data_IF_265443994371
#
_entry.id   IF_265443994371
#
_cell.length_a   1.000
_cell.length_b   1.000
_cell.length_c   1.000
_cell.angle_alpha   90.00
_cell.angle_beta   90.00
_cell.angle_gamma   90.00
#
_symmetry.space_group_name_H-M   'P 1'
#
loop_
_entity.id
_entity.type
_entity.pdbx_description
1 polymer ?
#
# COMPACT_ATOMS: atom_id res chain seq x y z
N UNK A 1 -6.83 21.79 -17.78
CA UNK A 1 -6.38 21.85 -16.35
C UNK A 1 -5.68 20.70 -15.85
N UNK A 2 -5.68 19.50 -16.60
CA UNK A 2 -4.75 17.92 -16.08
C UNK A 2 -3.63 17.97 -16.99
N UNK A 3 -3.51 18.37 -18.16
CA UNK A 3 -2.38 18.37 -18.85
C UNK A 3 -1.33 19.28 -19.17
N UNK A 4 -1.48 20.44 -18.29
CA UNK A 4 -1.07 22.06 -17.73
C UNK A 4 0.06 22.02 -16.87
N UNK A 5 0.10 20.62 -16.01
CA UNK A 5 1.07 20.47 -14.62
C UNK A 5 1.97 19.41 -14.89
N UNK A 6 1.96 19.03 -15.94
CA UNK A 6 2.79 17.87 -16.15
C UNK A 6 4.25 18.11 -16.12
N UNK A 7 5.01 16.97 -14.89
CA UNK A 7 6.45 17.23 -14.93
C UNK A 7 7.75 16.81 -16.07
N UNK A 8 7.63 18.43 -16.15
CA UNK A 8 8.73 18.87 -17.20
C UNK A 8 10.46 19.21 -17.10
N UNK A 9 10.95 19.03 -15.42
CA UNK A 9 12.17 19.06 -15.12
C UNK A 9 12.74 20.29 -15.16
N UNK A 10 11.67 21.53 -15.18
CA UNK A 10 12.10 23.00 -14.98
C UNK A 10 11.45 23.62 -13.68
N UNK A 11 10.54 22.24 -13.40
CA UNK A 11 9.78 22.89 -11.88
C UNK A 11 10.55 23.81 -10.86
N UNK A 12 9.66 24.57 -10.15
CA UNK A 12 10.99 25.31 -8.93
C UNK A 12 10.68 24.23 -7.92
N UNK A 13 11.21 23.98 -6.79
CA UNK A 13 11.44 23.32 -5.72
C UNK A 13 10.03 22.90 -5.27
N UNK A 14 9.06 23.81 -4.96
CA UNK A 14 8.25 23.94 -4.03
C UNK A 14 6.57 24.07 -4.83
N UNK A 15 7.14 24.11 -6.33
CA UNK A 15 6.19 24.04 -7.26
C UNK A 15 5.05 22.61 -7.69
N UNK A 16 3.98 22.87 -7.21
CA UNK A 16 3.67 21.34 -7.88
C UNK A 16 3.52 21.19 -9.00
N UNK A 17 3.98 19.67 -9.67
CA UNK A 17 3.60 18.91 -10.46
C UNK A 17 2.86 17.46 -10.69
N UNK A 18 2.33 16.93 -11.98
CA UNK A 18 1.81 15.63 -12.25
C UNK A 18 2.82 14.48 -12.76
N UNK A 19 2.05 13.66 -12.17
CA UNK A 19 3.14 12.37 -12.81
C UNK A 19 2.53 11.16 -13.34
N UNK A 20 2.38 10.93 -14.16
CA UNK A 20 2.18 9.65 -15.25
C UNK A 20 2.64 9.27 -15.89
N UNK A 21 2.35 7.75 -16.13
CA UNK A 21 3.10 6.87 -17.19
C UNK A 21 2.79 7.03 -18.73
N UNK A 22 1.70 6.95 -19.21
CA UNK A 22 1.18 7.05 -20.34
C UNK A 22 1.50 8.58 -20.53
N UNK A 23 2.59 8.70 -21.58
CA UNK A 23 2.82 9.97 -22.21
C UNK A 23 2.49 10.41 -23.50
N UNK A 24 1.88 11.28 -24.03
CA UNK A 24 1.65 12.12 -25.21
C UNK A 24 2.84 12.43 -25.75
N UNK A 25 2.89 12.66 -27.54
CA UNK A 25 3.90 13.40 -27.91
C UNK A 25 4.93 14.52 -27.43
N UNK A 26 4.47 15.26 -26.46
CA UNK A 26 4.70 16.42 -25.72
C UNK A 26 5.15 16.39 -24.18
N UNK A 27 5.09 14.83 -24.08
CA UNK A 27 5.46 14.23 -22.56
C UNK A 27 4.66 14.84 -21.84
N UNK A 28 3.21 15.32 -21.73
CA UNK A 28 2.19 15.43 -20.93
C UNK A 28 1.53 14.17 -20.49
N UNK A 29 1.01 13.70 -19.17
CA UNK A 29 0.15 12.24 -18.75
C UNK A 29 -0.98 12.54 -19.89
N UNK A 30 -1.15 11.24 -20.45
CA UNK A 30 -2.68 11.14 -20.82
C UNK A 30 -3.49 10.75 -20.33
N UNK A 31 -4.59 12.07 -20.37
CA UNK A 31 -5.69 12.29 -19.34
C UNK A 31 -6.91 11.87 -20.46
N UNK A 32 -7.53 11.04 -19.57
CA UNK A 32 -9.17 10.36 -20.02
C UNK A 32 -9.74 11.22 -19.73
N UNK A 33 -10.88 11.75 -20.18
CA UNK A 33 -12.06 12.64 -20.46
C UNK A 33 -13.18 12.50 -19.42
N UNK A 34 -13.13 11.08 -18.38
CA UNK A 34 -13.77 10.79 -17.46
C UNK A 34 -15.31 9.98 -18.24
N UNK A 35 -15.16 9.35 -19.10
CA UNK A 35 -16.15 8.64 -20.00
C UNK A 35 -15.26 7.60 -20.60
N UNK A 36 -13.92 7.04 -20.49
CA UNK A 36 -12.93 6.38 -21.23
C UNK A 36 -13.10 4.70 -20.17
N UNK A 37 -13.51 3.82 -20.99
CA UNK A 37 -13.31 2.39 -20.49
C UNK A 37 -11.96 2.23 -19.46
N UNK A 38 -10.92 3.07 -19.72
CA UNK A 38 -9.57 2.82 -19.36
C UNK A 38 -9.87 3.09 -18.49
N UNK A 39 -9.73 3.48 -16.98
CA UNK A 39 -9.05 4.37 -15.79
C UNK A 39 -7.40 4.52 -16.09
N UNK A 40 -7.11 5.89 -15.95
CA UNK A 40 -5.55 6.49 -15.28
C UNK A 40 -5.39 6.67 -14.01
N UNK A 41 -4.19 6.45 -13.70
CA UNK A 41 -3.50 7.25 -12.50
C UNK A 41 -2.75 8.45 -12.52
N UNK A 42 -2.94 9.16 -11.45
CA UNK A 42 -1.57 10.40 -11.91
C UNK A 42 -1.45 10.60 -10.72
N UNK A 43 0.07 10.77 -9.96
CA UNK A 43 0.38 11.56 -8.89
C UNK A 43 0.76 12.68 -9.05
N UNK A 44 0.59 13.40 -8.15
CA UNK A 44 0.92 14.82 -7.67
C UNK A 44 2.56 14.63 -6.57
N UNK A 45 3.15 15.47 -6.51
CA UNK A 45 4.52 15.93 -6.20
C UNK A 45 5.19 17.38 -6.31
N UNK A 46 6.12 17.46 -5.46
CA UNK A 46 7.21 18.58 -5.88
C UNK A 46 8.25 17.93 -5.37
N UNK A 47 9.59 19.22 -6.10
CA UNK A 47 10.92 18.75 -6.02
C UNK A 47 11.53 18.47 -4.63
N UNK A 48 10.80 19.58 -3.97
CA UNK A 48 11.33 19.41 -2.51
C UNK A 48 10.67 18.18 -1.85
N UNK A 49 9.62 17.66 -1.73
CA UNK A 49 9.07 16.36 -1.54
C UNK A 49 9.98 15.36 -1.58
N UNK A 50 10.42 15.21 -3.17
CA UNK A 50 10.98 14.07 -3.68
C UNK A 50 12.57 13.94 -2.68
N UNK A 51 12.98 15.41 -2.89
CA UNK A 51 14.22 15.67 -2.27
C UNK A 51 14.55 15.41 -1.03
N UNK A 52 13.16 15.76 -0.34
CA UNK A 52 12.85 15.44 1.26
C UNK A 52 13.22 13.57 1.23
N UNK A 53 12.48 12.73 0.83
CA UNK A 53 12.51 11.41 0.86
C UNK A 53 14.10 10.76 0.76
N UNK A 54 15.33 11.65 -0.04
CA UNK A 54 16.60 10.77 -0.06
C UNK A 54 16.80 11.41 1.82
N UNK A 55 16.70 12.44 2.53
CA UNK A 55 16.96 12.29 3.71
C UNK A 55 16.12 11.60 4.91
N UNK A 56 14.96 11.47 4.65
CA UNK A 56 14.08 10.42 5.06
C UNK A 56 14.25 8.95 4.98
N UNK A 57 15.08 8.45 4.12
CA UNK A 57 14.89 6.76 3.93
C UNK A 57 14.25 6.15 4.13
N UNK A 58 12.63 6.38 4.85
CA UNK A 58 12.43 5.24 5.31
C UNK A 58 10.68 4.78 4.98
N UNK A 59 9.88 5.29 3.72
CA UNK A 59 8.70 5.37 3.57
C UNK A 59 7.96 5.78 2.51
N UNK A 60 7.72 4.94 1.77
CA UNK A 60 7.21 4.90 0.92
C UNK A 60 5.38 4.69 0.75
N UNK A 61 4.22 5.19 1.11
CA UNK A 61 3.17 4.65 1.26
C UNK A 61 2.23 5.46 -0.20
N UNK A 62 2.15 4.04 -0.95
CA UNK A 62 0.94 4.20 -1.77
C UNK A 62 0.11 3.43 -1.41
N UNK A 63 -0.98 4.64 -1.41
CA UNK A 63 -2.53 3.99 -1.58
C UNK A 63 -3.38 3.80 -2.71
N UNK A 64 -4.14 2.86 -2.61
CA UNK A 64 -4.86 2.76 -4.46
C UNK A 64 -5.80 2.25 -4.33
N UNK A 65 -7.44 2.56 -4.56
CA UNK A 65 -8.27 1.52 -4.05
C UNK A 65 -8.86 1.03 -5.53
N UNK A 66 -8.98 -0.27 -5.73
CA UNK A 66 -9.39 -0.79 -6.68
C UNK A 66 -9.35 -2.32 -7.07
N UNK A 67 -10.50 -2.85 -7.50
CA UNK A 67 -10.82 -4.17 -8.34
C UNK A 67 -10.05 -4.63 -9.95
N UNK A 68 -9.54 -5.12 -10.07
CA UNK A 68 -8.70 -5.96 -11.24
C UNK A 68 -7.90 -5.62 -11.95
N UNK A 69 -7.59 -7.16 -12.77
CA UNK A 69 -5.94 -6.84 -13.57
C UNK A 69 -5.67 -5.58 -14.59
N UNK A 70 -7.15 -4.72 -14.68
CA UNK A 70 -6.48 -3.61 -15.07
C UNK A 70 -6.05 -2.78 -14.40
N UNK A 71 -5.86 -2.50 -12.72
CA UNK A 71 -5.13 -2.01 -12.23
C UNK A 71 -3.76 -2.64 -11.97
N UNK A 72 -3.14 -4.13 -11.88
CA UNK A 72 -2.12 -4.39 -11.88
C UNK A 72 -1.02 -3.34 -12.90
N UNK A 73 -1.61 -3.16 -14.40
CA UNK A 73 -1.23 -2.82 -15.16
C UNK A 73 -0.97 -0.94 -14.72
N UNK A 74 -1.91 -0.32 -13.95
CA UNK A 74 -1.73 0.65 -13.85
C UNK A 74 -0.98 0.86 -12.62
N UNK A 75 -1.17 0.44 -11.47
CA UNK A 75 0.25 0.18 -10.20
C UNK A 75 1.51 0.31 -10.64
N UNK A 76 1.89 -0.74 -11.58
CA UNK A 76 3.08 -0.76 -12.17
C UNK A 76 3.55 -0.09 -13.34
N UNK A 77 2.83 0.77 -13.93
CA UNK A 77 2.69 2.12 -14.55
C UNK A 77 3.47 3.43 -13.69
N UNK A 78 2.16 3.51 -12.36
CA UNK A 78 2.46 4.77 -11.80
C UNK A 78 3.54 4.48 -11.13
N UNK A 79 3.95 3.43 -10.33
CA UNK A 79 5.42 3.54 -9.84
C UNK A 79 6.31 3.51 -10.38
N UNK A 80 6.43 2.90 -11.89
CA UNK A 80 7.35 3.27 -12.80
C UNK A 80 7.89 4.86 -12.93
N UNK A 81 6.20 5.28 -13.07
CA UNK A 81 6.44 6.66 -13.46
C UNK A 81 6.67 7.65 -12.28
N UNK A 82 6.70 7.07 -11.15
CA UNK A 82 6.91 7.94 -9.66
C UNK A 82 9.06 7.60 -9.56
N UNK A 83 9.49 6.13 -10.34
CA UNK A 83 10.98 5.79 -9.98
C UNK A 83 11.36 6.98 -11.11
N UNK A 84 11.01 7.36 -12.28
CA UNK A 84 11.36 7.90 -13.31
C UNK A 84 11.67 9.29 -12.93
N UNK A 85 10.33 9.55 -12.29
CA UNK A 85 10.58 10.89 -11.54
C UNK A 85 11.75 11.40 -10.58
N UNK A 86 11.56 10.54 -9.48
CA UNK A 86 12.37 10.63 -8.55
C UNK A 86 13.83 10.25 -9.47
N UNK A 87 14.64 9.76 -9.89
CA UNK A 87 15.63 10.41 -10.40
C UNK A 87 16.12 10.68 -11.60
N UNK A 88 14.90 11.53 -11.86
CA UNK A 88 15.40 13.10 -12.86
C UNK A 88 15.18 14.43 -12.05
N UNK A 89 14.81 13.98 -11.08
CA UNK A 89 14.50 15.24 -10.14
C UNK A 89 15.67 15.19 -9.29
N UNK A 90 16.05 14.27 -8.62
CA UNK A 90 17.37 14.03 -7.82
C UNK A 90 18.86 13.45 -8.43
N UNK A 91 18.97 12.75 -9.54
CA UNK A 91 19.79 11.82 -10.09
C UNK A 91 20.22 10.74 -8.63
N UNK A 92 19.30 10.56 -8.74
CA UNK A 92 19.99 9.13 -7.59
C UNK A 92 18.67 8.33 -8.27
N UNK A 93 18.75 6.52 -7.39
CA UNK A 93 18.10 5.69 -7.98
C UNK A 93 17.55 5.22 -6.64
N UNK A 94 16.05 5.32 -7.09
CA UNK A 94 14.92 5.30 -6.00
C UNK A 94 15.45 3.91 -5.04
N UNK A 95 15.98 3.87 -3.88
CA UNK A 95 15.83 2.93 -2.61
C UNK A 95 14.32 2.50 -2.11
N UNK A 96 14.16 1.78 -2.26
CA UNK A 96 12.73 1.12 -1.30
C UNK A 96 13.63 0.39 -0.44
N UNK A 97 13.01 0.50 0.95
CA UNK A 97 13.76 -0.72 1.73
C UNK A 97 11.83 -1.24 2.39
N UNK A 98 10.51 -0.54 2.61
CA UNK A 98 9.53 -0.78 3.05
C UNK A 98 8.32 -0.44 1.92
N UNK A 99 7.35 -0.72 1.59
CA UNK A 99 6.57 -0.69 0.86
C UNK A 99 4.88 -0.89 1.65
N UNK A 100 4.13 0.01 2.16
CA UNK A 100 3.36 -0.47 2.81
C UNK A 100 1.52 -0.31 1.68
N UNK A 101 0.64 -1.21 1.44
CA UNK A 101 -0.07 -1.21 0.59
C UNK A 101 -1.46 -2.63 0.97
N UNK A 102 -2.32 -2.38 -0.15
CA UNK A 102 -3.45 -3.48 0.48
C UNK A 102 -2.45 -5.15 0.61
N UNK A 103 -3.43 -5.59 0.93
CA UNK A 103 -3.78 -7.16 1.32
C UNK A 103 -4.42 -7.42 -0.45
N UNK A 104 -3.62 -6.73 -1.74
CA UNK A 104 -4.14 -7.29 -2.55
C UNK A 104 -2.83 -8.03 -3.73
N UNK A 105 -3.43 -8.61 -4.82
CA UNK A 105 -2.22 -9.34 -5.54
C UNK A 105 -1.78 -8.39 -6.55
N UNK A 106 -2.30 -7.47 -6.87
CA UNK A 106 -2.19 -6.80 -8.26
C UNK A 106 -1.24 -5.62 -7.80
N UNK A 107 -1.49 -4.92 -6.58
CA UNK A 107 -0.60 -4.04 -6.05
C UNK A 107 0.98 -4.43 -6.04
N UNK A 108 0.53 -6.28 -5.01
CA UNK A 108 2.07 -6.71 -4.63
C UNK A 108 2.60 -7.07 -5.62
N UNK A 109 2.25 -7.45 -7.07
CA UNK A 109 2.72 -7.75 -8.15
C UNK A 109 3.32 -6.63 -8.64
N UNK A 110 2.92 -5.61 -8.72
CA UNK A 110 3.57 -4.40 -9.67
C UNK A 110 4.84 -3.64 -8.82
N UNK A 111 4.85 -3.76 -7.52
CA UNK A 111 5.81 -3.59 -6.58
C UNK A 111 6.83 -4.28 -6.80
N UNK A 112 6.92 -5.70 -6.87
CA UNK A 112 7.63 -6.38 -7.05
C UNK A 112 8.06 -6.15 -8.43
N UNK A 113 7.38 -5.87 -9.68
CA UNK A 113 7.29 -5.83 -11.05
C UNK A 113 8.76 -3.99 -10.99
N UNK A 114 8.34 -3.62 -10.48
CA UNK A 114 9.03 -2.38 -10.70
C UNK A 114 10.38 -2.42 -9.66
N UNK A 115 10.25 -2.70 -8.40
CA UNK A 115 11.20 -1.99 -7.51
C UNK A 115 11.97 -3.51 -7.27
N UNK A 116 11.10 -4.90 -7.30
CA UNK A 116 12.34 -5.84 -7.08
C UNK A 116 13.28 -6.62 -7.75
N UNK A 117 13.68 -5.43 -8.98
CA UNK A 117 14.90 -6.22 -9.51
C UNK A 117 16.21 -5.56 -8.95
N UNK A 118 16.05 -4.13 -8.51
CA UNK A 118 16.73 -3.78 -7.81
C UNK A 118 16.88 -3.14 -5.99
N UNK A 119 16.06 -3.70 -5.65
CA UNK A 119 15.57 -3.13 -4.38
C UNK A 119 15.15 -5.11 -3.37
N UNK A 120 15.82 -4.87 -1.94
CA UNK A 120 15.41 -5.45 -1.38
C UNK A 120 14.84 -4.83 0.10
N UNK A 121 13.25 -5.09 0.05
CA UNK A 121 12.26 -4.42 0.56
C UNK A 121 11.20 -5.40 1.46
N UNK A 122 10.92 -4.57 2.48
CA UNK A 122 9.52 -5.62 2.99
C UNK A 122 8.22 -5.07 2.59
N UNK A 123 7.37 -5.90 2.10
CA UNK A 123 5.68 -5.25 2.07
C UNK A 123 5.47 -5.66 3.09
N UNK A 124 4.81 -4.43 3.56
CA UNK A 124 3.33 -4.79 4.85
C UNK A 124 2.74 -4.24 4.11
N UNK A 125 1.51 -5.11 4.32
CA UNK A 125 -0.05 -4.81 4.83
C UNK A 125 0.22 -3.42 5.66
N UNK A 126 -0.97 -2.42 5.29
CA UNK A 126 -1.80 -1.29 5.77
C UNK A 126 -2.55 -1.61 7.04
N UNK A 127 -2.12 -1.26 8.35
CA UNK A 127 -2.48 -1.94 9.56
C UNK A 127 -4.41 -1.35 9.22
N UNK A 128 -4.46 -0.09 8.97
CA UNK A 128 -5.81 0.29 8.93
C UNK A 128 -6.59 -0.28 8.17
N UNK A 129 -6.07 -0.63 6.72
CA UNK A 129 -6.72 -1.59 5.90
C UNK A 129 -7.33 -3.17 6.42
N UNK A 130 -5.96 -3.66 7.88
CA UNK A 130 -6.42 -4.41 8.62
C UNK A 130 -7.72 -4.86 9.23
N UNK A 131 -7.51 -3.43 10.09
CA UNK A 131 -8.64 -2.78 11.03
C UNK A 131 -10.30 -2.42 10.34
N UNK A 132 -10.07 -2.39 9.07
CA UNK A 132 -11.34 -1.85 8.72
C UNK A 132 -11.83 -3.20 8.45
N UNK A 133 -11.02 -4.47 7.67
CA UNK A 133 -11.80 -5.50 7.30
C UNK A 133 -12.01 -6.18 7.99
N UNK A 134 -11.94 -6.00 9.53
CA UNK A 134 -11.91 -6.32 10.90
C UNK A 134 -13.75 -5.69 11.53
N UNK A 135 -13.40 -4.37 11.35
CA UNK A 135 -14.39 -3.82 12.08
C UNK A 135 -15.68 -4.27 10.95
N UNK A 136 -15.58 -4.93 9.61
CA UNK A 136 -16.60 -4.90 8.51
C UNK A 136 -17.05 -6.26 9.29
N UNK A 137 -16.24 -7.58 9.49
CA UNK A 137 -16.25 -8.27 9.55
C UNK A 137 -17.06 -8.85 10.91
N UNK A 138 -16.88 -8.14 12.23
CA UNK A 138 -17.32 -8.11 13.52
C UNK A 138 -18.51 -7.36 13.61
N UNK A 139 -19.00 -6.38 12.23
CA UNK A 139 -20.45 -5.95 12.80
C UNK A 139 -21.65 -6.04 13.20
N UNK A 140 -21.75 -7.49 13.29
CA UNK A 140 -22.97 -8.54 13.61
C UNK A 140 -22.02 -9.18 15.26
N UNK A 141 -21.11 -8.98 15.84
CA UNK A 141 -20.75 -9.80 16.70
C UNK A 141 -20.79 -9.34 17.77
N UNK A 142 -21.66 -9.58 19.09
CA UNK A 142 -21.62 -8.82 20.42
C UNK A 142 -20.40 -7.68 20.52
N UNK A 143 -20.49 -7.05 20.97
CA UNK A 143 -19.89 -5.57 21.04
C UNK A 143 -18.65 -5.89 22.07
N UNK A 144 -18.60 -6.86 23.47
CA UNK A 144 -17.92 -6.99 24.32
C UNK A 144 -17.05 -7.94 23.16
N UNK A 145 -17.25 -8.79 22.73
CA UNK A 145 -16.53 -10.27 21.94
C UNK A 145 -16.01 -9.04 20.57
N UNK A 146 -16.41 -8.36 20.28
CA UNK A 146 -15.72 -8.12 19.21
C UNK A 146 -14.49 -6.29 19.44
N UNK A 147 -15.01 -6.03 21.14
CA UNK A 147 -14.24 -5.12 21.69
C UNK A 147 -12.66 -6.18 21.83
N UNK A 148 -12.86 -7.30 22.18
CA UNK A 148 -11.82 -7.60 22.71
C UNK A 148 -10.94 -8.80 21.64
N UNK A 149 -11.42 -8.61 20.44
CA UNK A 149 -10.68 -9.26 19.42
C UNK A 149 -10.21 -7.92 18.35
N UNK A 150 -10.97 -6.79 18.62
CA UNK A 150 -9.59 -5.83 18.72
C UNK A 150 -8.77 -5.09 19.12
N UNK A 151 -8.83 -5.26 20.44
CA UNK A 151 -7.89 -5.51 21.46
C UNK A 151 -6.96 -6.23 21.55
N UNK A 152 -7.16 -7.98 21.01
CA UNK A 152 -6.09 -8.89 20.60
C UNK A 152 -5.24 -8.49 19.13
N UNK A 153 -5.92 -7.43 18.05
CA UNK A 153 -5.29 -7.02 17.01
C UNK A 153 -3.95 -6.54 17.52
N UNK A 154 -4.97 -5.59 18.15
CA UNK A 154 -3.67 -4.46 18.68
C UNK A 154 -2.15 -5.45 19.14
N UNK A 155 -2.35 -5.99 20.06
CA UNK A 155 -1.65 -6.74 21.14
C UNK A 155 -0.86 -7.56 19.97
N UNK A 156 -1.34 -7.90 18.61
CA UNK A 156 -0.72 -8.77 17.98
C UNK A 156 0.36 -7.42 17.41
N UNK A 157 -0.49 -6.35 16.77
CA UNK A 157 0.21 -5.05 15.89
C UNK A 157 1.48 -4.85 16.57
N UNK A 158 1.87 -4.87 18.13
CA UNK A 158 2.14 -3.81 19.04
C UNK A 158 3.56 -5.05 19.75
N UNK A 159 3.20 -6.11 19.41
CA UNK A 159 3.94 -7.31 19.67
C UNK A 159 6.02 -7.07 19.84
N UNK A 160 6.45 -7.15 20.92
CA UNK A 160 7.70 -6.46 20.63
C UNK A 160 8.78 -7.09 20.06
N UNK A 161 8.14 -8.46 19.71
CA UNK A 161 9.21 -8.89 18.75
C UNK A 161 8.72 -10.63 18.14
N UNK A 162 9.51 -11.30 17.12
CA UNK A 162 8.91 -12.48 16.54
C UNK A 162 8.17 -13.62 17.44
N UNK A 163 9.30 -13.60 18.19
CA UNK A 163 8.84 -14.96 19.69
C UNK A 163 7.62 -14.48 20.07
N UNK A 164 7.34 -12.54 20.64
CA UNK A 164 6.07 -12.70 21.13
C UNK A 164 4.78 -12.62 20.41
N UNK A 165 5.17 -12.37 19.24
CA UNK A 165 3.84 -12.39 18.17
C UNK A 165 3.45 -13.72 18.30
N UNK A 166 4.38 -15.11 17.77
CA UNK A 166 4.05 -15.84 17.62
C UNK A 166 3.36 -16.59 19.32
N UNK A 167 3.76 -16.37 20.25
CA UNK A 167 2.73 -16.90 21.19
C UNK A 167 1.93 -16.53 21.38
N UNK A 168 1.45 -14.65 20.98
CA UNK A 168 0.16 -14.20 21.11
C UNK A 168 -0.75 -14.67 19.95
N UNK A 169 0.03 -14.98 19.17
CA UNK A 169 -0.97 -15.80 17.98
C UNK A 169 -1.61 -16.78 18.49
N UNK A 170 -0.76 -17.80 19.34
CA UNK A 170 -1.27 -19.01 19.48
C UNK A 170 -2.30 -18.66 20.74
N UNK A 171 -2.09 -18.47 21.36
CA UNK A 171 -2.97 -18.16 22.36
C UNK A 171 -4.20 -17.37 22.12
N UNK A 172 -4.29 -16.19 21.53
CA UNK A 172 -5.87 -15.63 20.85
C UNK A 172 -6.27 -16.39 19.73
N UNK A 173 -5.43 -17.20 18.62
CA UNK A 173 -5.99 -17.93 18.10
C UNK A 173 -7.16 -19.06 18.75
N UNK A 174 -6.68 -19.50 20.19
CA UNK A 174 -7.32 -20.81 20.76
C UNK A 174 -8.27 -20.08 21.11
N UNK A 175 -7.95 -18.84 21.95
CA UNK A 175 -9.62 -17.99 22.62
C UNK A 175 -10.98 -17.98 21.34
N UNK A 176 -10.14 -17.26 20.41
CA UNK A 176 -11.23 -16.89 19.42
C UNK A 176 -12.09 -18.23 18.77
N UNK A 177 -11.51 -19.08 18.84
CA UNK A 177 -11.96 -20.60 18.28
C UNK A 177 -12.75 -20.69 19.24
N UNK A 178 -12.54 -21.06 20.64
CA UNK A 178 -13.61 -21.09 21.85
C UNK A 178 -14.51 -20.72 22.01
N UNK A 179 -15.05 -19.11 21.29
CA UNK A 179 -16.13 -18.26 21.72
C UNK A 179 -16.85 -18.49 20.21
N UNK A 180 -18.08 -18.90 20.27
CA UNK A 180 -18.80 -19.45 19.01
C UNK A 180 -18.84 -17.92 18.56
N UNK A 181 -19.00 -17.06 18.84
CA UNK A 181 -18.96 -15.93 18.07
C UNK A 181 -17.85 -15.24 17.84
N UNK A 182 -17.09 -15.97 18.14
CA UNK A 182 -15.43 -15.42 17.28
C UNK A 182 -15.00 -16.52 16.49
N UNK A 183 -15.30 -17.90 16.53
CA UNK A 183 -14.78 -18.92 16.14
C UNK A 183 -14.67 -18.67 14.35
N UNK A 184 -15.31 -18.47 13.53
CA UNK A 184 -15.92 -18.52 12.06
C UNK A 184 -14.90 -17.69 12.04
N UNK A 185 -14.79 -16.12 12.46
CA UNK A 185 -13.68 -14.63 12.33
C UNK A 185 -12.18 -15.47 12.65
N UNK A 186 -11.93 -16.34 13.59
CA UNK A 186 -10.64 -17.04 14.17
C UNK A 186 -10.08 -17.68 12.84
N UNK A 187 -11.20 -18.60 11.99
CA UNK A 187 -10.51 -19.50 10.64
C UNK A 187 -10.24 -18.19 9.71
N UNK A 188 -11.04 -17.37 9.67
CA UNK A 188 -10.87 -16.28 8.35
C UNK A 188 -9.76 -15.56 8.46
N UNK A 189 -9.26 -15.06 9.62
CA UNK A 189 -8.11 -14.51 9.61
C UNK A 189 -7.46 -14.85 10.09
N UNK A 190 -6.80 -16.53 10.15
CA UNK A 190 -5.81 -17.24 10.35
C UNK A 190 -5.06 -17.49 9.11
N UNK A 191 -6.38 -17.54 7.62
CA UNK A 191 -6.27 -17.93 6.70
C UNK A 191 -5.69 -16.60 5.81
N UNK A 192 -6.48 -15.35 6.50
CA UNK A 192 -6.32 -14.36 5.31
C UNK A 192 -5.13 -12.86 6.09
N UNK A 193 -4.67 -13.17 7.46
CA UNK A 193 -3.67 -12.28 7.78
C UNK A 193 -2.34 -13.08 8.96
N UNK A 194 -2.60 -14.35 8.94
CA UNK A 194 -1.66 -14.90 9.76
C UNK A 194 -1.04 -16.28 8.86
N UNK A 195 -1.20 -16.41 7.40
CA UNK A 195 -0.67 -16.91 6.31
C UNK A 195 -0.17 -16.65 5.37
N UNK A 196 0.61 -17.28 4.44
CA UNK A 196 1.09 -16.28 2.82
C UNK A 196 1.84 -15.36 3.32
N UNK A 197 1.78 -14.20 2.10
CA UNK A 197 2.87 -13.30 1.24
C UNK A 197 2.17 -12.07 2.30
N UNK A 198 1.00 -12.18 3.51
CA UNK A 198 0.21 -10.93 3.30
C UNK A 198 -0.19 -11.12 4.86
N UNK A 199 1.51 -11.37 5.44
CA UNK A 199 1.20 -11.85 6.88
C UNK A 199 1.61 -10.39 8.32
N UNK A 200 2.59 -9.69 7.82
CA UNK A 200 3.02 -8.53 8.36
C UNK A 200 2.23 -7.23 8.05
N UNK A 201 2.01 -6.49 9.32
CA UNK A 201 0.81 -5.43 9.29
C UNK A 201 0.76 -5.01 10.29
#
# INVERSE_FOLDING_TARGET
MVQDVAFTGYEEETQPFMLGWDLDQSGNPVVGNGSDEKPFLVGVSSRALLQGWIVSQDRLYYTSRGLSQILEGMYTKDLAALRRVFEAVTNKLLRVYYVMGDADDGQFNSVKNVFGRDNQYVYLMCFFHVMKIVNDTLKFVDERAANRVRKDIYDLHFAENRSDFVRLCYSILSRWRSDPSTAAFAIYFKKVRLTGKFIRW
#
